data_IF_624537220837
#
_entry.id   IF_624537220837
#
_cell.length_a   1.000
_cell.length_b   1.000
_cell.length_c   1.000
_cell.angle_alpha   90.00
_cell.angle_beta   90.00
_cell.angle_gamma   90.00
#
_symmetry.space_group_name_H-M   'P 1'
#
loop_
_entity.id
_entity.type
_entity.pdbx_description
1 polymer ?
#
# COMPACT_ATOMS: atom_id res chain seq x y z
N UNK A 1 1.29 -71.70 21.61
CA UNK A 1 1.61 -70.43 21.02
C UNK A 1 0.82 -69.89 19.81
N UNK A 2 0.42 -68.95 19.74
CA UNK A 2 -0.35 -68.18 20.66
C UNK A 2 -1.53 -67.59 20.11
N UNK A 3 -2.52 -67.34 21.06
CA UNK A 3 -3.72 -66.43 20.99
C UNK A 3 -4.12 -65.78 19.52
N UNK A 4 -5.29 -66.18 18.69
CA UNK A 4 -6.10 -65.66 18.52
C UNK A 4 -6.99 -64.32 19.26
N UNK A 5 -6.56 -63.37 19.48
CA UNK A 5 -7.18 -62.27 20.20
C UNK A 5 -8.14 -61.42 19.70
N UNK A 6 -9.79 -62.30 19.43
CA UNK A 6 -10.81 -60.80 19.05
C UNK A 6 -10.83 -59.94 20.08
N UNK A 7 -10.33 -58.68 19.38
CA UNK A 7 -10.69 -57.61 19.86
C UNK A 7 -12.02 -56.94 19.25
N UNK A 8 -13.24 -57.13 19.94
CA UNK A 8 -14.41 -56.55 19.72
C UNK A 8 -14.29 -55.09 20.09
N UNK A 9 -14.19 -53.99 19.08
CA UNK A 9 -14.17 -52.96 19.29
C UNK A 9 -15.78 -52.91 19.12
N UNK A 10 -16.54 -52.80 20.27
CA UNK A 10 -18.06 -51.91 20.47
C UNK A 10 -17.59 -50.90 20.67
N UNK A 11 -17.87 -50.03 18.97
CA UNK A 11 -18.83 -48.74 19.24
C UNK A 11 -19.49 -48.71 20.10
N UNK A 12 -19.89 -48.05 20.67
CA UNK A 12 -21.02 -47.54 21.82
C UNK A 12 -21.41 -46.28 20.16
N UNK A 13 -22.56 -46.18 19.92
CA UNK A 13 -23.37 -44.87 19.18
C UNK A 13 -23.13 -43.87 19.96
N UNK A 14 -22.19 -43.85 19.53
CA UNK A 14 -21.71 -42.24 20.18
C UNK A 14 -22.12 -40.92 19.77
N UNK A 15 -22.87 -40.30 20.37
CA UNK A 15 -23.76 -38.84 20.03
C UNK A 15 -22.62 -38.74 18.87
N UNK A 16 -23.59 -38.29 17.80
CA UNK A 16 -23.16 -37.83 16.43
C UNK A 16 -23.02 -36.36 16.71
N UNK A 17 -21.67 -35.79 16.57
CA UNK A 17 -21.19 -34.13 17.12
C UNK A 17 -22.71 -33.26 16.58
N UNK A 18 -23.59 -34.01 15.73
CA UNK A 18 -24.97 -32.93 15.75
C UNK A 18 -26.03 -32.80 16.88
N UNK A 19 -25.80 -34.10 17.30
CA UNK A 19 -27.06 -34.37 18.08
C UNK A 19 -26.76 -33.31 19.98
N UNK A 20 -28.14 -33.48 20.69
CA UNK A 20 -27.92 -33.03 22.21
C UNK A 20 -29.20 -32.71 22.48
N UNK A 21 -29.53 -33.15 23.43
CA UNK A 21 -30.80 -32.77 24.48
C UNK A 21 -31.30 -31.56 24.10
N UNK A 22 -30.54 -30.27 23.97
CA UNK A 22 -31.30 -28.93 23.50
C UNK A 22 -31.62 -28.85 22.39
N UNK A 23 -31.99 -29.32 21.32
CA UNK A 23 -31.64 -29.01 20.06
C UNK A 23 -33.65 -28.86 20.00
N UNK A 24 -34.27 -28.47 19.42
CA UNK A 24 -35.18 -27.67 19.45
C UNK A 24 -35.70 -27.24 18.10
N UNK A 25 -34.98 -27.05 17.09
CA UNK A 25 -35.19 -26.01 15.68
C UNK A 25 -34.08 -26.50 14.75
N UNK A 26 -34.63 -26.65 13.50
CA UNK A 26 -33.33 -26.67 12.45
C UNK A 26 -32.35 -25.51 12.28
N UNK A 27 -32.55 -24.64 12.69
CA UNK A 27 -31.98 -23.13 12.91
C UNK A 27 -30.52 -23.46 13.68
N UNK A 28 -31.00 -24.34 15.17
CA UNK A 28 -29.85 -24.46 15.68
C UNK A 28 -29.58 -26.00 15.65
N UNK A 29 -30.49 -27.06 14.92
CA UNK A 29 -29.46 -28.03 14.25
C UNK A 29 -28.29 -27.69 13.17
N UNK A 30 -28.46 -26.70 12.40
CA UNK A 30 -27.56 -26.52 10.78
C UNK A 30 -26.35 -24.95 11.57
N UNK A 31 -26.51 -24.56 12.63
CA UNK A 31 -25.47 -23.88 13.03
C UNK A 31 -24.46 -25.28 13.84
N UNK A 32 -24.86 -26.06 14.14
CA UNK A 32 -23.76 -26.95 14.80
C UNK A 32 -22.69 -27.03 14.09
N UNK A 33 -22.67 -27.49 12.37
CA UNK A 33 -21.93 -27.38 11.52
C UNK A 33 -22.12 -28.00 10.18
N UNK A 34 -21.58 -27.25 9.07
CA UNK A 34 -22.00 -27.71 7.95
C UNK A 34 -21.94 -29.37 7.76
N UNK A 35 -21.82 -30.82 8.86
CA UNK A 35 -22.27 -31.63 8.27
C UNK A 35 -23.34 -31.89 9.14
N UNK A 36 -23.84 -31.26 9.73
CA UNK A 36 -25.32 -31.44 10.19
C UNK A 36 -26.39 -31.64 9.40
N UNK A 37 -27.41 -32.17 9.76
CA UNK A 37 -28.51 -32.22 8.20
C UNK A 37 -30.01 -32.46 9.31
N UNK A 38 -31.13 -31.58 9.22
CA UNK A 38 -32.15 -31.85 9.77
C UNK A 38 -33.27 -32.43 9.09
N UNK A 39 -34.23 -33.46 9.48
CA UNK A 39 -35.25 -33.79 8.79
C UNK A 39 -36.77 -33.48 9.14
N UNK A 40 -37.13 -32.82 8.16
CA UNK A 40 -38.35 -32.11 8.78
C UNK A 40 -40.00 -32.76 8.39
N UNK A 41 -40.13 -34.28 7.94
CA UNK A 41 -40.94 -34.44 7.55
C UNK A 41 -41.74 -35.20 8.73
N UNK A 42 -42.91 -35.06 8.44
CA UNK A 42 -43.99 -34.93 9.85
C UNK A 42 -44.11 -35.86 10.92
N UNK A 43 -43.89 -37.30 9.96
CA UNK A 43 -44.16 -38.68 10.44
C UNK A 43 -42.51 -39.15 10.72
N UNK A 44 -41.73 -38.38 10.90
CA UNK A 44 -40.57 -39.01 11.14
C UNK A 44 -40.06 -39.51 12.80
N UNK A 45 -40.10 -40.54 12.88
CA UNK A 45 -39.94 -41.21 14.18
C UNK A 45 -40.92 -40.59 15.28
N UNK A 46 -42.16 -41.02 14.88
CA UNK A 46 -43.74 -40.53 15.73
C UNK A 46 -42.89 -41.07 17.09
N UNK A 47 -42.88 -39.85 17.99
CA UNK A 47 -42.91 -40.29 19.49
C UNK A 47 -41.72 -40.03 20.18
N UNK A 48 -40.44 -40.15 19.26
CA UNK A 48 -39.43 -39.58 19.32
C UNK A 48 -39.16 -37.69 19.67
N UNK A 49 -38.04 -37.83 20.57
CA UNK A 49 -38.33 -36.20 21.34
C UNK A 49 -37.39 -35.56 20.01
N UNK A 50 -37.57 -34.13 19.84
CA UNK A 50 -37.15 -33.04 18.68
C UNK A 50 -35.62 -33.12 18.11
N UNK A 51 -35.26 -33.56 18.78
CA UNK A 51 -33.57 -33.50 19.14
C UNK A 51 -33.03 -35.07 18.60
N UNK A 52 -33.92 -35.79 18.31
CA UNK A 52 -33.67 -36.90 17.20
C UNK A 52 -33.85 -36.80 15.37
N UNK A 53 -34.19 -35.49 15.38
CA UNK A 53 -33.99 -34.70 13.72
C UNK A 53 -33.15 -33.93 13.26
N UNK A 54 -32.32 -34.06 14.20
CA UNK A 54 -30.57 -33.77 14.20
C UNK A 54 -29.56 -34.52 14.02
N UNK A 55 -28.87 -34.81 12.96
CA UNK A 55 -28.00 -35.74 12.85
C UNK A 55 -27.34 -35.52 11.43
N UNK A 56 -26.32 -36.17 11.36
CA UNK A 56 -25.66 -37.08 10.19
C UNK A 56 -26.63 -36.93 9.07
N UNK A 57 -26.43 -36.44 7.83
CA UNK A 57 -27.64 -37.18 6.99
C UNK A 57 -27.63 -38.55 6.54
N UNK A 58 -26.14 -39.16 6.54
CA UNK A 58 -26.58 -40.45 6.49
C UNK A 58 -27.13 -41.49 7.42
N UNK A 59 -27.26 -40.42 8.78
CA UNK A 59 -28.11 -41.08 9.68
C UNK A 59 -29.45 -40.71 9.59
N UNK A 60 -29.66 -39.92 9.45
CA UNK A 60 -31.10 -39.43 8.79
C UNK A 60 -32.02 -40.53 7.89
N UNK A 61 -31.29 -40.49 6.57
CA UNK A 61 -31.33 -41.52 5.76
C UNK A 61 -31.81 -42.89 6.31
N UNK A 62 -30.60 -43.37 7.19
CA UNK A 62 -30.82 -44.81 7.47
C UNK A 62 -32.19 -44.83 8.12
N UNK A 63 -32.19 -43.71 9.27
CA UNK A 63 -33.87 -43.70 10.34
C UNK A 63 -34.76 -43.54 9.33
N UNK A 64 -34.97 -43.70 7.43
CA UNK A 64 -36.41 -43.34 7.11
C UNK A 64 -36.76 -42.11 6.97
N UNK A 65 -35.89 -41.09 7.23
CA UNK A 65 -35.73 -39.74 6.35
C UNK A 65 -35.10 -39.35 4.62
N UNK A 66 -36.56 -39.21 3.32
CA UNK A 66 -36.51 -39.20 2.25
C UNK A 66 -35.55 -38.04 2.19
N UNK A 67 -35.26 -38.13 1.46
CA UNK A 67 -34.03 -36.96 0.80
C UNK A 67 -34.81 -35.73 0.63
N UNK A 68 -36.36 -35.78 0.09
CA UNK A 68 -37.21 -34.76 0.26
C UNK A 68 -37.16 -33.43 1.05
N UNK A 69 -37.02 -34.51 2.25
CA UNK A 69 -37.39 -34.01 3.87
C UNK A 69 -36.49 -33.54 4.45
N UNK A 70 -35.35 -33.59 3.49
CA UNK A 70 -33.54 -33.51 4.69
C UNK A 70 -33.58 -32.06 4.11
N UNK A 71 -32.76 -31.17 5.23
CA UNK A 71 -32.40 -30.11 5.02
C UNK A 71 -31.02 -29.82 5.74
N UNK A 72 -30.34 -29.32 4.74
CA UNK A 72 -28.50 -28.99 4.88
C UNK A 72 -28.49 -27.82 4.73
N UNK A 73 -27.22 -27.27 5.00
CA UNK A 73 -26.53 -26.30 4.94
C UNK A 73 -25.84 -26.68 3.35
N UNK A 74 -26.09 -25.99 2.58
CA UNK A 74 -25.21 -26.07 1.04
C UNK A 74 -24.19 -24.76 1.13
N UNK A 75 -22.96 -25.14 0.98
CA UNK A 75 -22.00 -24.25 0.82
C UNK A 75 -22.23 -24.03 -0.72
N UNK A 76 -21.96 -23.23 -1.67
CA UNK A 76 -21.92 -23.25 -2.83
C UNK A 76 -20.89 -22.29 -2.88
N UNK A 77 -20.03 -22.32 -3.94
CA UNK A 77 -19.07 -21.30 -4.49
C UNK A 77 -19.63 -21.12 -6.32
N UNK A 78 -19.85 -19.98 -6.65
CA UNK A 78 -19.78 -19.97 -7.96
C UNK A 78 -19.10 -19.21 -8.62
N UNK A 79 -18.32 -19.47 -9.14
CA UNK A 79 -17.17 -18.57 -10.16
C UNK A 79 -17.47 -18.39 -11.49
N UNK A 80 -17.71 -16.63 -11.87
CA UNK A 80 -18.00 -16.36 -13.03
C UNK A 80 -16.59 -16.18 -14.35
N UNK A 81 -16.45 -16.86 -14.93
CA UNK A 81 -14.88 -17.32 -15.98
C UNK A 81 -15.37 -16.68 -17.23
N UNK A 82 -16.43 -16.33 -16.99
CA UNK A 82 -17.17 -15.12 -18.85
C UNK A 82 -16.01 -13.82 -18.72
N UNK A 83 -15.33 -13.27 -17.30
CA UNK A 83 -14.67 -11.87 -17.26
C UNK A 83 -13.46 -12.50 -17.44
N UNK A 84 -12.74 -12.02 -18.10
CA UNK A 84 -11.47 -12.17 -18.51
C UNK A 84 -10.42 -11.22 -18.37
N UNK A 85 -10.31 -11.01 -16.94
CA UNK A 85 -8.61 -9.79 -16.52
C UNK A 85 -7.16 -10.91 -16.68
N UNK A 86 -6.40 -10.08 -17.63
CA UNK A 86 -4.80 -10.59 -17.53
C UNK A 86 -4.31 -10.75 -16.51
N UNK A 87 -4.87 -9.78 -15.50
CA UNK A 87 -4.03 -9.86 -14.05
C UNK A 87 -4.24 -10.54 -13.02
N UNK A 88 -5.56 -10.72 -12.92
CA UNK A 88 -6.36 -11.27 -11.30
C UNK A 88 -7.20 -12.07 -12.28
N UNK A 89 -7.49 -13.27 -11.20
CA UNK A 89 -8.76 -14.52 -12.04
C UNK A 89 -8.92 -15.17 -10.82
N UNK A 90 -10.26 -15.84 -10.67
CA UNK A 90 -11.25 -14.99 -11.39
C UNK A 90 -11.45 -13.16 -10.89
N UNK A 91 -12.30 -12.72 -11.57
CA UNK A 91 -12.67 -11.19 -11.06
C UNK A 91 -13.79 -11.11 -10.03
N UNK A 92 -14.84 -12.00 -10.38
CA UNK A 92 -16.20 -12.31 -9.61
C UNK A 92 -16.49 -13.38 -9.15
N UNK A 93 -16.41 -13.45 -8.05
CA UNK A 93 -17.17 -14.79 -6.88
C UNK A 93 -18.05 -14.57 -6.15
N UNK A 94 -19.16 -15.66 -6.46
CA UNK A 94 -20.27 -15.67 -5.34
C UNK A 94 -20.28 -16.63 -4.60
N UNK A 95 -20.28 -16.34 -3.27
CA UNK A 95 -19.91 -17.25 -2.28
C UNK A 95 -21.32 -17.59 -1.21
N UNK A 96 -21.52 -18.63 -1.55
CA UNK A 96 -23.49 -19.02 -0.47
C UNK A 96 -22.78 -20.08 0.37
N UNK A 97 -23.01 -19.37 1.69
CA UNK A 97 -22.43 -19.74 2.95
C UNK A 97 -23.20 -20.32 4.02
N UNK A 98 -23.96 -21.77 4.45
CA UNK A 98 -24.44 -21.84 5.37
C UNK A 98 -24.12 -21.67 6.83
N UNK A 99 -24.65 -21.31 7.65
CA UNK A 99 -24.14 -21.13 8.87
C UNK A 99 -23.23 -22.22 9.47
N UNK A 100 -22.08 -21.77 9.92
CA UNK A 100 -21.03 -22.51 10.43
C UNK A 100 -20.17 -22.93 9.40
N UNK A 101 -19.81 -22.89 8.22
CA UNK A 101 -19.62 -23.28 7.44
C UNK A 101 -18.56 -22.42 6.69
N UNK A 102 -17.38 -22.68 5.91
CA UNK A 102 -16.25 -22.14 5.62
C UNK A 102 -16.15 -22.86 3.78
N UNK A 103 -15.56 -21.56 2.78
CA UNK A 103 -15.30 -21.77 1.93
C UNK A 103 -14.09 -20.81 2.07
N UNK A 104 -13.07 -21.83 0.83
CA UNK A 104 -11.99 -20.94 0.01
C UNK A 104 -11.93 -20.97 -1.30
N UNK A 105 -11.50 -19.94 -1.61
CA UNK A 105 -11.13 -19.62 -3.08
C UNK A 105 -9.83 -19.48 -3.62
N UNK A 106 -9.52 -19.41 -4.69
CA UNK A 106 -8.03 -19.17 -4.86
C UNK A 106 -8.12 -18.33 -6.03
N UNK A 107 -7.47 -17.23 -5.59
CA UNK A 107 -7.23 -16.21 -6.82
C UNK A 107 -6.30 -16.37 -7.53
N UNK A 108 -6.09 -16.50 -8.69
CA UNK A 108 -4.50 -16.37 -9.55
C UNK A 108 -4.18 -14.84 -9.80
N UNK A 109 -3.23 -14.63 -9.86
CA UNK A 109 -2.55 -12.88 -9.63
C UNK A 109 -1.33 -13.31 -10.73
N UNK A 110 -1.44 -12.94 -11.93
CA UNK A 110 -0.45 -12.86 -12.87
C UNK A 110 0.22 -11.51 -13.25
N UNK A 111 1.15 -11.00 -12.75
CA UNK A 111 2.15 -9.95 -12.94
C UNK A 111 2.63 -9.66 -14.90
N UNK A 112 1.85 -8.03 -14.75
CA UNK A 112 2.70 -8.03 -16.23
C UNK A 112 3.79 -8.11 -16.40
N UNK A 113 4.43 -8.20 -17.79
CA UNK A 113 5.83 -8.00 -18.24
C UNK A 113 6.11 -6.52 -18.59
N UNK A 114 5.10 -6.30 -18.65
CA UNK A 114 5.71 -4.54 -18.92
C UNK A 114 4.58 -3.71 -18.50
N UNK A 115 4.12 -3.17 -17.25
CA UNK A 115 3.55 -2.37 -16.85
C UNK A 115 3.51 -0.93 -17.01
N UNK A 116 3.01 0.24 -17.47
CA UNK A 116 3.12 1.45 -17.23
C UNK A 116 3.39 1.96 -15.95
N UNK A 117 4.45 3.12 -15.99
CA UNK A 117 4.92 3.63 -14.71
C UNK A 117 4.69 5.49 -15.35
N UNK A 118 4.32 6.00 -13.88
CA UNK A 118 4.94 7.24 -13.62
C UNK A 118 5.28 7.58 -12.41
N UNK A 119 6.52 8.12 -12.75
CA UNK A 119 7.47 8.92 -11.69
C UNK A 119 7.48 10.49 -11.39
N UNK A 120 7.09 10.50 -10.08
CA UNK A 120 6.72 11.88 -10.07
C UNK A 120 8.17 12.46 -8.84
N UNK A 121 9.06 13.31 -9.41
CA UNK A 121 10.61 13.76 -8.64
C UNK A 121 10.16 14.98 -8.09
N UNK A 122 9.36 14.96 -6.56
CA UNK A 122 8.95 16.24 -6.25
C UNK A 122 10.03 16.26 -4.95
N UNK A 123 11.09 17.02 -5.40
CA UNK A 123 12.32 17.72 -5.23
C UNK A 123 12.52 18.99 -4.32
N UNK A 124 13.18 18.66 -2.97
CA UNK A 124 13.10 19.84 -2.32
C UNK A 124 14.53 21.22 -2.94
N UNK A 125 14.18 22.36 -2.96
CA UNK A 125 15.10 22.96 -3.82
C UNK A 125 15.22 23.93 -2.68
N UNK A 126 15.63 23.98 -1.10
CA UNK A 126 15.98 24.99 -0.54
C UNK A 126 17.34 24.76 -0.40
N UNK A 127 18.48 25.66 0.43
CA UNK A 127 19.68 26.11 0.11
C UNK A 127 20.43 24.65 0.78
N UNK A 128 20.25 24.08 1.71
CA UNK A 128 20.88 22.65 2.32
C UNK A 128 20.67 21.91 1.05
N UNK A 129 19.86 21.93 -0.21
CA UNK A 129 20.10 20.98 -0.93
C UNK A 129 21.45 21.18 -1.74
N UNK A 130 21.88 22.06 -2.33
CA UNK A 130 22.85 22.69 -3.02
C UNK A 130 23.85 21.80 -3.86
N UNK A 131 24.37 21.19 -2.69
CA UNK A 131 25.13 19.89 -3.32
C UNK A 131 24.91 18.82 -3.72
N UNK A 132 23.13 18.51 -2.97
CA UNK A 132 22.59 17.13 -3.61
C UNK A 132 22.18 17.56 -4.84
N UNK A 133 21.66 18.38 -5.15
CA UNK A 133 20.96 19.05 -6.13
C UNK A 133 21.65 18.70 -7.67
N UNK A 134 23.16 19.05 -7.86
CA UNK A 134 24.15 19.08 -8.49
C UNK A 134 24.00 17.73 -8.65
N UNK A 135 24.54 16.40 -7.92
CA UNK A 135 24.06 15.00 -7.66
C UNK A 135 22.52 14.55 -8.40
N UNK A 136 21.96 14.97 -7.56
CA UNK A 136 20.55 14.62 -7.94
C UNK A 136 19.97 15.22 -9.74
N UNK A 137 20.66 15.45 -10.10
CA UNK A 137 20.80 16.12 -11.61
C UNK A 137 21.37 15.16 -12.37
N UNK A 138 22.68 14.99 -11.69
CA UNK A 138 23.74 13.93 -12.64
C UNK A 138 23.05 12.24 -12.68
N UNK A 139 22.35 11.77 -11.45
CA UNK A 139 21.83 10.90 -11.39
C UNK A 139 20.30 10.31 -11.96
N UNK A 140 19.73 11.60 -11.81
CA UNK A 140 18.10 10.87 -12.56
C UNK A 140 18.52 11.36 -14.37
N UNK A 141 19.51 11.78 -14.81
CA UNK A 141 19.80 11.41 -16.10
C UNK A 141 20.30 10.30 -16.69
N UNK A 142 20.89 9.45 -15.70
CA UNK A 142 21.81 8.27 -16.17
C UNK A 142 21.24 6.75 -15.80
N UNK A 143 20.57 6.71 -14.81
CA UNK A 143 20.02 5.78 -14.12
C UNK A 143 18.99 5.41 -14.50
N UNK A 144 18.15 6.64 -14.42
CA UNK A 144 16.40 6.84 -15.11
C UNK A 144 16.24 6.24 -16.72
N UNK A 145 17.36 7.20 -17.06
CA UNK A 145 17.33 6.49 -18.81
C UNK A 145 17.90 4.92 -18.71
N UNK A 146 18.86 4.24 -17.89
CA UNK A 146 18.50 2.76 -17.59
C UNK A 146 17.43 1.73 -17.31
N UNK A 147 17.13 2.86 -16.16
CA UNK A 147 15.66 1.81 -15.81
C UNK A 147 14.55 1.82 -17.50
N UNK A 148 14.65 2.87 -17.75
CA UNK A 148 13.30 2.76 -18.75
C UNK A 148 13.95 1.88 -19.97
N UNK A 149 15.08 1.94 -20.65
CA UNK A 149 15.57 0.95 -21.72
C UNK A 149 15.40 -0.62 -21.24
N UNK A 150 15.68 -0.63 -20.08
CA UNK A 150 15.99 -2.19 -19.71
C UNK A 150 14.79 -2.91 -18.84
N UNK A 151 14.11 -2.03 -18.25
CA UNK A 151 13.04 -2.69 -17.41
C UNK A 151 11.84 -1.79 -17.63
N UNK A 152 11.60 -0.88 -17.97
CA UNK A 152 9.93 0.01 -18.01
C UNK A 152 9.62 0.15 -19.44
N UNK A 153 8.85 -0.51 -20.57
CA UNK A 153 8.53 0.08 -22.11
C UNK A 153 7.94 1.53 -21.73
N UNK A 154 7.07 1.86 -21.05
CA UNK A 154 5.93 2.72 -21.05
C UNK A 154 6.71 3.80 -19.47
N UNK A 155 7.63 4.25 -19.18
CA UNK A 155 8.17 5.34 -18.24
C UNK A 155 7.57 7.11 -18.46
N UNK A 156 6.94 7.63 -17.39
CA UNK A 156 6.44 8.76 -18.28
C UNK A 156 7.01 9.43 -16.26
N UNK A 157 7.35 10.70 -16.60
CA UNK A 157 8.27 11.17 -16.29
C UNK A 157 7.96 13.00 -15.42
N UNK A 158 7.51 13.37 -14.00
CA UNK A 158 6.97 14.84 -14.07
C UNK A 158 7.96 15.14 -12.61
N UNK A 159 8.09 16.39 -12.86
CA UNK A 159 9.16 17.36 -11.99
C UNK A 159 8.04 18.27 -11.24
N UNK A 160 8.05 18.26 -9.78
CA UNK A 160 7.85 19.63 -9.32
C UNK A 160 8.85 19.98 -7.85
N UNK A 161 9.13 21.46 -7.35
CA UNK A 161 10.11 21.86 -6.50
C UNK A 161 9.53 22.83 -5.33
N UNK A 162 9.96 22.42 -3.69
CA UNK A 162 9.07 22.84 -3.02
C UNK A 162 10.53 23.33 -1.68
N UNK A 163 10.03 24.42 -1.29
CA UNK A 163 10.75 24.96 -0.12
C UNK A 163 10.19 24.97 0.97
N UNK A 164 9.57 25.90 1.47
CA UNK A 164 8.02 26.35 2.35
C UNK A 164 7.35 27.29 2.03
N UNK A 165 6.46 27.27 3.12
CA UNK A 165 5.58 28.72 3.19
C UNK A 165 6.32 29.68 3.13
N UNK A 166 6.57 30.70 2.02
CA UNK A 166 6.74 31.98 1.86
C UNK A 166 6.36 33.32 2.02
N UNK A 167 6.27 32.85 4.18
CA UNK A 167 5.68 33.53 5.02
C UNK A 167 6.42 33.75 6.37
N UNK A 168 6.70 35.12 7.45
CA UNK A 168 7.46 34.79 8.54
C UNK A 168 6.47 34.33 9.26
N UNK A 169 7.38 32.79 10.03
CA UNK A 169 9.08 33.43 10.71
C UNK A 169 9.44 32.61 9.20
N UNK A 170 9.03 32.11 8.31
CA UNK A 170 9.96 30.84 7.39
C UNK A 170 10.96 31.50 7.01
N UNK A 171 10.88 32.35 6.26
CA UNK A 171 11.30 33.21 5.32
C UNK A 171 11.56 34.67 6.27
N UNK A 172 12.73 35.70 5.70
CA UNK A 172 12.93 36.43 6.21
C UNK A 172 12.41 37.81 5.01
N UNK A 173 11.55 38.60 6.14
CA UNK A 173 10.77 39.76 5.31
C UNK A 173 12.15 40.95 4.84
N UNK A 174 13.19 40.70 5.09
CA UNK A 174 14.02 41.99 4.70
C UNK A 174 14.22 42.13 3.52
N UNK A 175 14.12 43.19 3.03
CA UNK A 175 13.64 43.56 1.19
C UNK A 175 15.13 42.88 0.53
N UNK A 176 16.16 42.89 1.41
CA UNK A 176 17.18 42.31 0.14
C UNK A 176 16.65 40.67 0.40
N UNK A 177 16.24 39.95 0.66
CA UNK A 177 15.96 38.62 1.51
C UNK A 177 14.45 38.36 0.62
N UNK A 178 13.96 39.35 0.57
CA UNK A 178 12.60 38.59 -0.09
C UNK A 178 13.03 37.77 -2.12
N UNK A 179 13.68 39.04 -2.42
CA UNK A 179 14.10 38.67 -3.89
C UNK A 179 15.58 37.60 -3.76
N UNK A 180 16.43 37.31 -2.84
CA UNK A 180 17.19 36.44 -3.06
C UNK A 180 17.60 36.15 -1.67
N UNK A 181 17.20 35.08 -0.91
CA UNK A 181 17.04 34.66 0.35
C UNK A 181 18.73 34.24 1.09
N UNK A 182 19.71 33.88 -0.01
CA UNK A 182 20.60 33.72 -0.01
C UNK A 182 22.02 34.91 -0.07
N UNK A 183 21.32 36.05 0.28
CA UNK A 183 21.80 37.43 -0.22
C UNK A 183 23.09 37.16 0.79
N UNK A 184 23.39 36.72 1.88
CA UNK A 184 24.11 37.01 2.80
C UNK A 184 25.70 36.04 2.55
N UNK A 185 25.03 34.89 1.56
CA UNK A 185 26.45 34.46 1.23
C UNK A 185 27.10 34.59 0.08
N UNK A 186 27.03 36.19 -0.71
CA UNK A 186 27.10 36.56 -2.14
C UNK A 186 26.19 35.60 -3.29
N UNK A 187 25.28 34.75 -3.03
CA UNK A 187 24.40 33.60 -3.87
C UNK A 187 23.59 34.41 -4.74
N UNK A 188 23.28 33.98 -5.59
CA UNK A 188 22.03 34.71 -5.96
C UNK A 188 21.12 33.13 -6.36
N UNK A 189 20.31 32.87 -5.42
CA UNK A 189 19.14 32.28 -5.58
C UNK A 189 17.60 33.34 -5.91
N UNK A 190 17.08 31.78 -6.25
CA UNK A 190 14.85 31.97 -6.05
C UNK A 190 14.84 32.50 -4.57
N UNK A 191 13.39 33.30 -5.34
CA UNK A 191 12.73 33.83 -4.06
C UNK A 191 12.22 32.29 -3.09
N UNK A 192 11.82 32.53 -1.97
CA UNK A 192 11.38 31.88 -1.54
C UNK A 192 9.67 31.09 -1.63
N UNK A 193 9.56 29.85 -2.20
CA UNK A 193 8.15 29.77 -2.10
C UNK A 193 7.85 28.19 -1.83
N UNK A 194 6.15 27.83 -1.49
CA UNK A 194 5.52 26.65 -1.04
C UNK A 194 6.27 25.35 -2.10
N UNK A 195 5.21 25.47 -3.20
CA UNK A 195 5.47 24.58 -4.13
C UNK A 195 5.46 24.64 -5.57
N UNK A 196 5.80 24.71 -6.27
CA UNK A 196 5.35 24.43 -7.78
C UNK A 196 5.91 23.39 -8.46
N UNK A 197 5.09 23.39 -9.42
CA UNK A 197 5.05 22.21 -10.40
C UNK A 197 5.32 22.88 -11.55
N UNK A 198 6.35 22.00 -12.30
CA UNK A 198 7.16 22.68 -13.39
C UNK A 198 7.08 21.60 -14.51
N UNK A 199 7.38 20.22 -14.45
CA UNK A 199 7.13 19.79 -15.61
C UNK A 199 5.61 18.28 -15.38
N UNK A 200 4.95 18.83 -16.19
CA UNK A 200 3.60 17.33 -16.18
C UNK A 200 4.23 16.20 -16.75
N UNK A 201 3.53 15.02 -16.70
CA UNK A 201 3.99 13.89 -16.88
C UNK A 201 4.41 13.65 -18.26
N UNK A 202 5.56 13.22 -18.32
CA UNK A 202 5.88 13.34 -19.88
C UNK A 202 6.68 11.84 -20.30
N UNK A 203 6.74 11.24 -21.75
CA UNK A 203 7.69 10.07 -21.99
C UNK A 203 9.16 11.11 -22.68
N UNK A 204 9.43 12.42 -22.82
CA UNK A 204 10.24 12.90 -23.15
C UNK A 204 11.43 12.94 -22.33
N UNK A 205 12.43 12.08 -21.69
CA UNK A 205 13.68 12.16 -21.43
C UNK A 205 14.36 12.97 -21.44
N UNK A 206 14.44 13.94 -22.32
CA UNK A 206 15.17 15.37 -23.18
C UNK A 206 14.89 16.19 -22.44
N UNK A 207 13.66 16.70 -22.45
CA UNK A 207 12.63 17.68 -21.55
C UNK A 207 13.09 17.87 -20.16
N UNK A 208 12.73 16.55 -19.33
CA UNK A 208 13.36 16.28 -18.39
C UNK A 208 14.45 16.69 -17.89
N UNK A 209 15.03 16.47 -18.40
CA UNK A 209 16.53 17.02 -18.10
C UNK A 209 17.08 18.04 -18.70
N UNK A 210 16.19 18.89 -19.16
CA UNK A 210 16.58 20.04 -19.27
C UNK A 210 15.65 20.73 -18.24
N UNK A 211 14.72 20.24 -17.88
CA UNK A 211 13.85 21.25 -16.54
C UNK A 211 14.73 21.04 -15.37
N UNK A 212 15.44 19.94 -15.10
CA UNK A 212 16.29 19.27 -13.74
C UNK A 212 17.64 20.48 -13.86
N UNK A 213 17.69 20.20 -14.73
CA UNK A 213 19.45 21.26 -15.04
C UNK A 213 19.07 22.92 -14.65
N UNK A 214 17.88 23.44 -15.15
CA UNK A 214 17.88 24.32 -14.71
C UNK A 214 17.40 25.03 -13.62
N UNK A 215 17.44 23.72 -12.63
CA UNK A 215 16.86 24.46 -11.21
C UNK A 215 17.92 25.04 -10.59
N UNK A 216 17.56 26.03 -9.87
CA UNK A 216 18.25 26.77 -8.80
C UNK A 216 17.78 27.04 -7.01
N UNK A 217 18.37 26.67 -6.50
CA UNK A 217 18.00 26.94 -5.18
C UNK A 217 17.42 27.86 -4.99
N UNK A 218 16.59 27.88 -3.77
CA UNK A 218 15.90 28.78 -3.00
C UNK A 218 16.72 28.87 -1.58
N UNK A 219 15.96 29.77 -0.79
CA UNK A 219 16.52 29.40 0.51
C UNK A 219 15.08 30.22 1.47
N UNK A 220 15.44 29.25 2.67
CA UNK A 220 14.14 29.99 4.24
C UNK A 220 15.22 30.23 5.24
N UNK A 221 14.54 30.11 6.54
CA UNK A 221 14.95 30.52 7.67
C UNK A 221 15.28 29.37 8.75
N UNK A 222 14.34 28.44 8.85
CA UNK A 222 14.12 27.82 9.72
C UNK A 222 14.34 26.37 8.65
N UNK A 223 14.69 25.37 9.64
CA UNK A 223 15.11 23.66 8.88
C UNK A 223 14.20 22.79 8.50
N UNK A 224 12.98 22.65 8.98
CA UNK A 224 12.11 21.89 8.69
C UNK A 224 11.54 22.56 7.09
N UNK A 225 11.22 21.83 5.91
CA UNK A 225 10.21 21.95 5.30
C UNK A 225 9.19 21.90 4.61
N UNK A 226 8.46 22.75 3.79
CA UNK A 226 7.16 22.47 3.77
C UNK A 226 6.58 21.50 2.66
N UNK A 227 7.43 20.32 2.55
CA UNK A 227 7.18 19.87 1.38
C UNK A 227 6.29 18.36 1.66
N UNK A 228 5.53 17.82 3.03
CA UNK A 228 4.26 17.68 2.96
C UNK A 228 2.98 18.51 2.13
N UNK A 229 3.07 20.06 2.15
CA UNK A 229 2.10 20.91 1.21
C UNK A 229 2.19 20.17 -0.17
N UNK A 230 3.70 19.88 -0.93
CA UNK A 230 3.79 19.99 -1.64
C UNK A 230 3.31 18.77 -2.41
N UNK A 231 3.62 17.73 -1.14
CA UNK A 231 3.40 15.90 -1.39
C UNK A 231 1.53 15.79 -1.58
N UNK A 232 1.13 16.79 -0.98
CA UNK A 232 -0.08 16.53 -0.91
C UNK A 232 -0.60 17.30 -2.14
N UNK A 233 -0.38 18.09 -3.04
CA UNK A 233 -0.60 18.83 -3.99
C UNK A 233 -0.53 17.77 -5.44
N UNK A 234 1.13 17.39 -5.55
CA UNK A 234 0.93 16.78 -6.07
C UNK A 234 0.31 15.66 -6.33
N UNK A 235 -0.25 14.75 -5.16
CA UNK A 235 -1.30 13.92 -4.82
C UNK A 235 -2.80 14.08 -5.70
N UNK A 236 -3.34 15.55 -5.43
CA UNK A 236 -4.56 15.83 -5.21
C UNK A 236 -4.42 16.09 -6.80
N UNK A 237 -4.03 16.87 -7.10
CA UNK A 237 -3.82 17.46 -8.71
C UNK A 237 -4.07 17.08 -9.82
N UNK A 238 -4.80 15.85 -9.73
CA UNK A 238 -4.87 14.54 -10.76
C UNK A 238 -4.34 14.57 -12.28
N UNK A 239 -5.04 15.88 -12.90
CA UNK A 239 -5.01 16.79 -14.13
C UNK A 239 -4.14 17.50 -14.64
N UNK A 240 -3.25 18.44 -13.35
CA UNK A 240 -2.60 19.55 -13.43
C UNK A 240 -0.64 18.63 -13.80
N UNK A 241 -0.70 17.62 -12.92
CA UNK A 241 0.54 16.60 -12.39
C UNK A 241 0.38 15.60 -13.80
N UNK A 242 -0.43 15.28 -14.14
CA UNK A 242 -0.44 14.35 -15.36
C UNK A 242 -0.86 12.92 -15.17
N UNK A 243 -1.35 12.15 -14.15
CA UNK A 243 -1.13 11.00 -13.72
C UNK A 243 -2.04 10.22 -14.66
N UNK A 244 -1.65 8.92 -15.25
CA UNK A 244 -2.26 8.16 -16.12
C UNK A 244 -3.14 7.35 -15.06
N UNK A 245 -4.00 6.60 -14.85
CA UNK A 245 -5.24 5.98 -14.56
C UNK A 245 -4.64 4.60 -14.56
N UNK A 246 -4.02 3.63 -15.64
CA UNK A 246 -3.83 2.51 -16.16
C UNK A 246 -2.00 2.24 -15.24
N UNK A 247 -1.29 3.30 -15.12
CA UNK A 247 -0.25 3.33 -14.89
C UNK A 247 0.18 3.37 -13.38
N UNK A 248 1.19 2.66 -12.91
CA UNK A 248 1.88 2.33 -11.44
C UNK A 248 2.48 4.32 -11.28
N UNK A 249 1.63 4.78 -10.30
CA UNK A 249 1.69 5.78 -9.61
C UNK A 249 3.17 6.15 -8.53
N UNK A 250 3.85 6.38 -8.99
CA UNK A 250 5.28 6.33 -8.12
C UNK A 250 5.40 8.04 -7.47
N UNK A 251 5.86 8.39 -6.77
CA UNK A 251 5.93 9.62 -6.24
C UNK A 251 7.47 9.35 -5.53
N UNK A 252 8.48 10.29 -5.93
CA UNK A 252 9.57 10.81 -5.47
C UNK A 252 10.00 11.72 -4.71
N UNK A 253 9.91 11.44 -3.26
CA UNK A 253 10.33 12.77 -2.88
C UNK A 253 11.24 12.43 -2.02
N UNK A 254 12.56 13.89 -2.11
CA UNK A 254 13.67 14.02 -2.14
C UNK A 254 13.88 15.07 -1.08
N UNK A 255 14.16 15.05 0.16
CA UNK A 255 15.29 15.81 0.78
C UNK A 255 16.19 15.59 1.78
N UNK A 256 16.85 16.71 2.76
CA UNK A 256 17.81 16.42 3.54
C UNK A 256 17.63 17.11 4.49
N UNK A 257 16.16 17.74 4.74
CA UNK A 257 15.34 17.94 5.66
C UNK A 257 14.07 17.32 6.49
N UNK A 258 14.13 17.76 7.80
CA UNK A 258 12.36 17.33 8.15
C UNK A 258 11.16 18.00 7.48
N UNK A 259 9.83 17.51 7.51
CA UNK A 259 8.99 18.22 6.79
C UNK A 259 8.15 19.25 8.09
N UNK A 260 7.66 20.31 7.69
CA UNK A 260 6.61 20.72 8.78
C UNK A 260 5.68 19.85 8.65
N UNK A 261 4.84 19.68 10.21
CA UNK A 261 3.54 19.25 10.47
C UNK A 261 2.07 20.10 10.48
N UNK A 262 1.00 19.38 10.22
CA UNK A 262 -0.22 20.32 10.90
C UNK A 262 0.29 20.93 12.05
N UNK A 263 -0.68 22.03 12.63
CA UNK A 263 -0.62 22.95 13.35
C UNK A 263 1.02 23.56 13.55
N UNK A 264 1.95 23.87 12.56
CA UNK A 264 3.55 24.50 12.45
C UNK A 264 2.99 25.39 12.00
N UNK A 265 2.21 25.23 11.05
CA UNK A 265 1.65 27.03 10.30
C UNK A 265 1.01 28.09 11.37
N UNK A 266 0.65 27.45 12.56
CA UNK A 266 0.29 28.46 13.68
C UNK A 266 1.47 29.70 14.08
N UNK A 267 2.52 29.52 13.97
CA UNK A 267 3.85 30.12 13.82
C UNK A 267 3.71 31.60 13.13
N UNK A 268 3.30 31.57 11.85
CA UNK A 268 2.93 32.10 10.27
C UNK A 268 1.72 32.75 10.85
N UNK A 269 0.69 32.51 11.81
CA UNK A 269 -0.83 32.94 11.78
C UNK A 269 -1.59 32.48 11.20
N UNK A 270 -1.52 31.64 10.43
CA UNK A 270 -2.26 30.42 9.53
C UNK A 270 -2.71 29.32 10.23
N UNK A 271 -4.43 29.37 10.67
CA UNK A 271 -4.95 28.95 11.22
C UNK A 271 -6.07 28.00 10.71
N UNK A 272 -5.98 27.95 8.91
CA UNK A 272 -7.20 26.87 8.30
C UNK A 272 -6.81 25.76 7.90
N UNK A 273 -7.02 24.73 8.48
CA UNK A 273 -6.55 23.45 8.30
C UNK A 273 -6.86 23.23 6.86
N UNK A 274 -5.66 22.38 6.44
CA UNK A 274 -5.44 21.79 5.00
C UNK A 274 -7.24 21.28 4.38
N UNK A 275 -7.35 21.54 3.47
CA UNK A 275 -8.56 21.31 3.04
C UNK A 275 -8.50 19.82 2.10
N UNK A 276 -7.17 19.28 1.55
CA UNK A 276 -6.83 18.13 0.68
C UNK A 276 -7.34 17.97 -0.73
N UNK A 277 -7.25 19.58 -1.19
CA UNK A 277 -7.82 19.73 -2.55
C UNK A 277 -6.75 20.61 -3.08
N UNK A 278 -6.89 20.62 -4.83
CA UNK A 278 -5.98 20.80 -5.36
C UNK A 278 -6.10 22.46 -5.67
N UNK A 279 -4.76 22.84 -5.50
CA UNK A 279 -4.92 24.86 -5.49
C UNK A 279 -3.69 25.29 -5.78
N UNK A 280 -3.65 24.10 -7.21
CA UNK A 280 -2.46 24.52 -8.30
C UNK A 280 -2.92 26.04 -9.41
N UNK A 281 -2.95 26.54 -9.56
CA UNK A 281 -2.76 28.19 -10.54
C UNK A 281 -1.19 28.65 -11.28
N UNK A 282 -1.29 28.38 -12.47
CA UNK A 282 -0.48 28.87 -12.97
C UNK A 282 1.38 27.85 -12.97
N UNK A 283 0.83 26.61 -12.51
CA UNK A 283 1.59 25.70 -11.48
C UNK A 283 2.09 26.37 -10.48
N UNK A 284 1.47 27.11 -9.79
CA UNK A 284 1.89 27.72 -8.44
C UNK A 284 1.12 27.37 -7.42
N UNK A 285 1.32 26.56 -5.80
CA UNK A 285 0.44 26.14 -5.39
C UNK A 285 -0.20 27.20 -4.19
N UNK A 286 -1.04 28.15 -4.86
CA UNK A 286 -1.74 29.23 -4.41
C UNK A 286 -2.32 29.58 -3.25
N UNK A 287 -2.60 28.38 -2.01
CA UNK A 287 -2.71 28.01 -0.95
C UNK A 287 -2.07 28.56 0.28
N UNK A 288 -0.63 28.44 0.07
CA UNK A 288 0.45 27.87 0.56
C UNK A 288 0.54 28.98 1.95
N UNK A 289 -0.09 30.69 1.66
CA UNK A 289 0.02 30.97 2.69
C UNK A 289 -0.98 31.34 3.73
N UNK A 290 -2.39 30.33 2.95
CA UNK A 290 -3.65 30.79 3.53
C UNK A 290 -4.13 29.87 4.45
N UNK A 291 -3.53 28.03 4.37
CA UNK A 291 -3.74 26.91 4.43
C UNK A 291 -2.54 26.39 5.34
N UNK A 292 -2.48 25.88 6.53
CA UNK A 292 -1.72 24.63 7.30
C UNK A 292 -1.14 23.20 6.55
N UNK A 293 -0.12 23.42 6.85
CA UNK A 293 0.24 22.39 6.21
C UNK A 293 -0.50 20.77 6.75
N UNK A 294 -0.49 19.62 6.19
CA UNK A 294 -1.34 18.49 5.76
C UNK A 294 -1.07 17.51 6.66
N UNK A 295 -2.40 17.22 7.53
CA UNK A 295 -1.78 16.22 8.63
C UNK A 295 -1.30 14.78 7.68
N UNK A 296 -0.76 13.50 8.29
CA UNK A 296 -0.29 12.78 7.73
C UNK A 296 -1.30 11.33 7.40
N UNK A 297 -2.45 11.90 8.51
CA UNK A 297 -3.85 10.79 8.11
C UNK A 297 -4.15 11.45 6.46
N UNK A 298 -4.52 12.96 6.56
CA UNK A 298 -5.00 13.39 5.27
C UNK A 298 -4.12 12.95 4.21
N UNK A 299 -2.88 12.66 4.41
CA UNK A 299 -2.23 12.74 3.09
C UNK A 299 -1.81 11.26 3.27
N UNK A 300 -2.28 10.02 3.76
CA UNK A 300 -2.22 8.94 4.05
C UNK A 300 -3.56 8.33 2.73
N UNK A 301 -4.65 9.33 3.52
CA UNK A 301 -6.20 9.38 2.79
C UNK A 301 -5.50 9.78 1.21
N UNK A 302 -5.73 10.68 1.26
CA UNK A 302 -4.80 11.08 -0.34
C UNK A 302 -4.16 10.14 -1.27
N UNK A 303 -2.96 9.92 -0.70
CA UNK A 303 -2.00 8.96 -1.22
C UNK A 303 -2.68 7.39 -1.56
N UNK A 304 -3.64 7.09 -0.79
CA UNK A 304 -4.94 5.85 -1.08
C UNK A 304 -5.79 5.86 -1.78
N UNK A 305 -6.43 6.85 -1.89
CA UNK A 305 -7.79 7.29 -2.59
C UNK A 305 -6.72 7.32 -4.16
N UNK A 306 -6.31 7.62 -4.98
CA UNK A 306 -5.33 8.28 -5.66
C UNK A 306 -4.18 7.09 -5.80
N UNK A 307 -4.58 6.32 -5.77
CA UNK A 307 -3.12 5.16 -6.02
C UNK A 307 -2.04 5.22 -6.11
N UNK A 308 -1.54 6.24 -5.00
CA UNK A 308 0.38 6.97 -5.15
C UNK A 308 0.89 6.15 -4.13
N UNK A 309 2.36 5.39 -4.95
CA UNK A 309 3.10 5.04 -4.17
C UNK A 309 4.03 5.87 -3.91
N UNK A 310 4.01 6.25 -2.43
CA UNK A 310 5.21 7.34 -2.18
C UNK A 310 7.07 6.41 -1.41
N UNK A 311 8.11 7.53 -2.53
CA UNK A 311 9.15 7.15 -1.78
C UNK A 311 10.23 8.18 -1.28
N UNK A 312 10.49 8.05 0.28
CA UNK A 312 11.08 8.95 0.57
C UNK A 312 12.37 8.83 0.58
N UNK A 313 13.26 9.90 -0.74
CA UNK A 313 14.43 9.88 -0.53
C UNK A 313 15.07 10.96 -0.14
N UNK A 314 15.59 10.54 1.43
CA UNK A 314 16.14 11.19 2.37
C UNK A 314 17.62 10.88 2.64
N UNK A 315 18.28 12.20 3.20
CA UNK A 315 19.36 11.92 3.84
C UNK A 315 19.88 11.27 5.44
N UNK A 316 20.15 10.46 5.60
CA UNK A 316 20.93 9.67 6.57
C UNK A 316 20.38 10.28 7.97
N UNK A 317 20.55 11.47 8.15
CA UNK A 317 20.33 11.76 9.37
C UNK A 317 18.83 11.98 9.64
N UNK A 318 18.22 12.61 8.70
CA UNK A 318 16.70 12.50 8.55
C UNK A 318 15.80 11.35 8.74
N UNK A 319 16.23 10.16 8.36
CA UNK A 319 16.04 8.62 8.03
C UNK A 319 14.96 8.31 9.04
N UNK A 320 15.56 8.57 10.40
CA UNK A 320 14.84 8.25 11.63
C UNK A 320 13.54 8.95 11.46
N UNK A 321 13.53 10.24 11.14
CA UNK A 321 12.60 11.06 11.34
C UNK A 321 11.52 10.63 10.00
N UNK A 322 11.85 10.30 9.45
CA UNK A 322 10.73 9.99 8.32
C UNK A 322 10.49 8.18 8.33
N UNK A 323 10.92 7.25 9.04
CA UNK A 323 10.84 5.92 9.23
C UNK A 323 9.82 5.92 10.47
N UNK A 324 10.15 6.55 11.43
CA UNK A 324 9.23 6.41 12.55
C UNK A 324 7.77 7.10 12.31
N UNK A 325 7.46 7.70 11.50
CA UNK A 325 6.18 8.57 10.71
C UNK A 325 5.81 7.75 9.62
N UNK A 326 6.33 6.83 8.81
CA UNK A 326 5.94 5.76 7.67
C UNK A 326 4.87 5.05 8.48
N UNK A 327 5.01 4.63 9.58
CA UNK A 327 3.81 3.82 10.05
C UNK A 327 2.83 4.79 10.11
N UNK A 328 2.56 5.85 9.92
CA UNK A 328 1.55 6.03 9.87
C UNK A 328 0.79 6.98 8.52
N UNK A 329 2.24 6.12 7.62
CA UNK A 329 1.64 6.70 6.47
C UNK A 329 1.20 5.13 6.43
N UNK A 330 0.30 5.26 4.69
CA UNK A 330 -0.14 3.68 4.21
C UNK A 330 0.74 2.69 4.15
N UNK A 331 0.91 1.09 3.46
CA UNK A 331 1.26 0.62 3.27
C UNK A 331 1.47 0.70 1.66
N UNK A 332 1.35 1.70 1.02
CA UNK A 332 2.08 2.66 -0.18
C UNK A 332 3.21 3.36 -0.13
N UNK A 333 3.97 3.60 1.34
CA UNK A 333 4.87 4.58 1.70
C UNK A 333 5.98 3.77 1.64
N UNK A 334 7.49 3.94 1.36
CA UNK A 334 8.91 3.45 1.45
C UNK A 334 10.01 4.95 1.63
N UNK A 335 10.44 4.32 2.53
CA UNK A 335 11.56 4.97 2.98
C UNK A 335 13.17 4.47 2.71
N UNK A 336 13.94 5.50 1.85
CA UNK A 336 15.33 4.82 1.56
C UNK A 336 16.14 5.84 2.16
N UNK A 337 17.01 5.40 2.68
CA UNK A 337 18.19 6.36 3.12
C UNK A 337 19.47 6.11 2.60
N UNK A 338 20.51 6.62 1.69
CA UNK A 338 21.62 6.76 1.42
C UNK A 338 22.71 6.85 2.71
N UNK A 339 23.75 6.18 2.55
CA UNK A 339 25.27 6.00 2.91
C UNK A 339 26.25 7.26 3.13
N UNK A 340 26.77 7.78 3.41
CA UNK A 340 27.99 8.46 3.95
C UNK A 340 29.15 7.66 4.22
N UNK A 341 30.24 7.45 4.16
CA UNK A 341 31.35 6.85 4.50
C UNK A 341 32.84 8.17 5.03
N UNK A 342 32.49 8.74 6.15
CA UNK A 342 33.44 9.71 6.53
C UNK A 342 35.18 8.38 6.31
N UNK A 343 35.70 9.43 4.96
CA UNK A 343 37.32 8.90 5.23
C UNK A 343 38.17 9.66 5.71
N UNK A 344 38.25 9.64 7.14
CA UNK A 344 39.35 10.87 8.34
C UNK A 344 40.67 10.56 7.74
N UNK A 345 41.33 11.28 6.63
CA UNK A 345 42.40 11.69 7.11
C UNK A 345 42.69 13.22 6.74
N UNK A 346 43.49 13.79 7.68
CA UNK A 346 43.97 14.76 8.22
C UNK A 346 44.87 15.91 7.01
N UNK A 347 43.78 17.20 6.86
CA UNK A 347 44.54 18.68 5.95
C UNK A 347 44.19 18.62 4.93
N UNK A 348 42.91 18.95 4.48
CA UNK A 348 41.90 20.20 4.23
C UNK A 348 40.48 20.44 4.19
N UNK A 349 40.09 21.59 4.16
CA UNK A 349 38.44 22.22 4.61
C UNK A 349 38.48 21.94 3.57
N UNK A 350 37.38 20.55 2.70
CA UNK A 350 36.28 20.95 2.03
C UNK A 350 35.52 19.19 1.81
N UNK A 351 34.59 19.42 3.34
CA UNK A 351 33.80 18.22 3.57
C UNK A 351 32.79 18.15 2.57
N UNK A 352 32.71 17.14 1.54
CA UNK A 352 31.88 16.86 0.36
C UNK A 352 31.36 15.24 1.31
N UNK A 353 29.98 15.36 1.53
CA UNK A 353 28.78 14.18 2.17
C UNK A 353 28.65 13.33 0.49
N UNK A 354 28.84 11.83 0.65
CA UNK A 354 28.52 11.38 -0.58
C UNK A 354 27.37 10.67 -0.13
N UNK A 355 26.21 10.54 -1.21
CA UNK A 355 25.46 9.53 -0.93
C UNK A 355 25.46 8.06 -1.25
N UNK A 356 25.34 7.15 -0.99
CA UNK A 356 25.92 5.48 -1.60
C UNK A 356 25.01 5.23 -2.33
N UNK A 357 24.72 6.14 -3.83
CA UNK A 357 23.79 6.23 -4.75
C UNK A 357 23.60 4.94 -5.50
N UNK A 358 24.52 3.20 -5.27
CA UNK A 358 24.06 2.50 -5.87
C UNK A 358 23.20 1.38 -5.42
N UNK A 359 23.00 1.55 -3.85
CA UNK A 359 22.03 0.50 -3.02
C UNK A 359 20.09 1.42 -3.17
N UNK A 360 20.59 2.51 -3.16
CA UNK A 360 19.18 3.59 -3.27
C UNK A 360 18.88 3.54 -4.42
N UNK A 361 19.23 3.15 -5.85
CA UNK A 361 19.14 3.07 -6.68
C UNK A 361 18.58 1.24 -7.16
N UNK A 362 18.87 0.72 -6.85
CA UNK A 362 18.95 -1.03 -6.38
C UNK A 362 17.33 -1.26 -5.85
N UNK A 363 16.94 -0.11 -4.93
CA UNK A 363 15.55 -0.30 -4.53
C UNK A 363 14.72 0.27 -4.69
N UNK A 364 14.93 1.99 -5.62
CA UNK A 364 14.22 2.10 -6.65
C UNK A 364 13.65 1.50 -7.50
N UNK A 365 14.70 0.72 -8.29
CA UNK A 365 14.20 -0.15 -9.26
C UNK A 365 13.65 -1.55 -8.81
N UNK A 366 14.11 -1.43 -7.31
CA UNK A 366 12.97 -3.20 -7.19
C UNK A 366 12.26 -2.88 -6.58
N UNK A 367 11.32 -1.51 -6.47
CA UNK A 367 10.22 -1.18 -6.27
C UNK A 367 9.37 -0.84 -6.88
N UNK A 368 10.08 -0.49 -8.31
CA UNK A 368 9.53 -0.23 -9.92
C UNK A 368 9.42 -1.89 -10.70
N UNK A 369 9.90 -2.91 -10.43
CA UNK A 369 10.04 -4.38 -10.93
C UNK A 369 9.07 -5.03 -9.86
N UNK A 370 9.51 -4.73 -8.47
CA UNK A 370 8.61 -5.95 -8.03
C UNK A 370 7.62 -5.25 -6.78
N UNK A 371 6.13 -5.73 -7.30
CA UNK A 371 5.07 -4.48 -7.23
C UNK A 371 4.36 -4.67 -6.08
N UNK A 372 4.30 -5.79 -5.19
CA UNK A 372 3.65 -5.92 -4.15
C UNK A 372 3.86 -5.33 -2.24
N UNK A 373 3.38 -4.26 -1.98
CA UNK A 373 3.51 -4.52 -0.84
C UNK A 373 2.95 -6.14 0.22
N UNK A 374 3.63 -5.81 1.23
CA UNK A 374 3.10 -7.52 1.99
C UNK A 374 2.25 -7.15 2.23
N UNK A 375 1.33 -8.18 1.60
CA UNK A 375 0.09 -7.85 1.96
C UNK A 375 -0.13 -9.82 2.44
N UNK A 376 -0.42 -9.95 3.80
CA UNK A 376 -1.09 -11.04 4.43
C UNK A 376 -2.01 -11.59 3.76
N UNK A 377 -1.63 -12.53 2.99
CA UNK A 377 -2.55 -13.95 2.67
C UNK A 377 -1.75 -14.77 2.76
N UNK A 378 -2.23 -15.83 3.14
CA UNK A 378 -2.14 -17.76 3.79
C UNK A 378 -1.40 -17.96 1.97
N UNK A 379 -0.54 -17.85 1.53
CA UNK A 379 0.03 -18.21 0.50
C UNK A 379 0.68 -19.48 0.98
N UNK A 380 0.35 -20.46 0.61
CA UNK A 380 0.89 -21.58 0.23
C UNK A 380 2.18 -21.78 -1.15
N UNK A 381 3.22 -21.23 -0.94
CA UNK A 381 4.31 -21.30 -1.50
C UNK A 381 4.69 -22.89 -1.98
N UNK A 382 4.87 -23.06 -2.81
CA UNK A 382 5.19 -24.67 -3.30
C UNK A 382 6.58 -24.58 -3.23
N UNK A 383 7.65 -25.31 -2.35
CA UNK A 383 8.60 -25.90 -2.31
C UNK A 383 8.38 -27.24 -1.97
N UNK A 384 8.61 -28.59 -2.76
CA UNK A 384 8.62 -29.77 -2.17
C UNK A 384 9.18 -30.48 -0.96
N UNK A 385 9.14 -29.62 0.22
CA UNK A 385 9.61 -30.35 1.45
C UNK A 385 8.70 -29.83 2.56
N UNK A 386 7.69 -30.50 2.91
CA UNK A 386 6.75 -30.45 4.40
C UNK A 386 7.76 -29.49 5.35
N UNK A 387 7.10 -28.68 5.30
CA UNK A 387 7.46 -27.62 6.93
C UNK A 387 6.45 -26.64 6.86
N UNK A 388 6.97 -26.26 8.47
CA UNK A 388 5.65 -25.57 8.60
C UNK A 388 5.32 -24.54 8.53
N UNK A 389 3.84 -23.94 8.50
CA UNK A 389 3.31 -22.86 8.39
C UNK A 389 3.86 -21.97 8.97
N UNK A 390 4.46 -20.78 7.73
CA UNK A 390 5.07 -19.36 8.26
C UNK A 390 4.04 -18.53 7.30
N UNK A 391 3.42 -17.12 7.85
CA UNK A 391 2.64 -16.06 7.42
C UNK A 391 3.43 -15.36 6.11
N UNK A 392 4.28 -15.89 5.67
CA UNK A 392 5.28 -15.18 4.80
C UNK A 392 5.54 -15.58 3.37
N UNK A 393 5.92 -14.96 2.31
CA UNK A 393 6.48 -15.54 1.28
C UNK A 393 7.32 -14.75 0.92
N UNK A 394 8.87 -15.10 0.61
CA UNK A 394 10.21 -14.03 -0.11
C UNK A 394 9.83 -14.26 -1.45
N UNK A 395 9.87 -13.19 -2.05
CA UNK A 395 9.86 -12.95 -3.71
C UNK A 395 11.64 -13.55 -3.58
N UNK A 396 11.90 -14.84 -3.97
CA UNK A 396 13.03 -15.06 -4.42
C UNK A 396 13.81 -14.66 -6.25
N UNK A 397 14.87 -14.35 -6.27
CA UNK A 397 15.33 -13.71 -7.25
C UNK A 397 15.14 -14.22 -9.12
N UNK A 398 14.91 -13.72 -9.68
CA UNK A 398 15.22 -13.66 -11.27
C UNK A 398 14.82 -14.67 -12.44
N UNK A 399 13.99 -15.83 -11.76
CA UNK A 399 13.86 -17.08 -12.12
C UNK A 399 12.40 -17.51 -12.72
N UNK A 400 11.52 -17.27 -11.84
CA UNK A 400 10.24 -17.71 -11.57
C UNK A 400 8.91 -16.83 -12.54
N UNK A 401 8.75 -17.02 -13.91
CA UNK A 401 7.39 -16.80 -14.65
C UNK A 401 6.52 -17.47 -14.43
N UNK A 402 5.60 -18.15 -13.46
CA UNK A 402 4.51 -18.56 -13.13
C UNK A 402 3.94 -17.82 -11.68
N UNK A 403 2.91 -18.38 -12.46
CA UNK A 403 1.33 -17.53 -12.05
C UNK A 403 1.36 -18.17 -11.17
N UNK A 404 1.32 -17.21 -9.81
CA UNK A 404 1.26 -17.60 -8.27
C UNK A 404 -0.54 -17.56 -7.74
N UNK A 405 -1.00 -18.86 -7.67
CA UNK A 405 -2.03 -19.12 -6.54
C UNK A 405 -2.03 -18.22 -5.19
N UNK A 406 -3.14 -17.64 -5.00
CA UNK A 406 -3.10 -16.89 -3.63
C UNK A 406 -4.34 -17.87 -2.87
N UNK A 407 -4.50 -18.16 -1.95
CA UNK A 407 -5.31 -18.96 -1.51
C UNK A 407 -6.16 -17.87 -0.58
N UNK A 408 -7.03 -17.42 -0.45
CA UNK A 408 -8.07 -15.96 0.15
C UNK A 408 -8.65 -17.61 1.15
N UNK A 409 -8.81 -17.74 2.47
CA UNK A 409 -9.06 -18.04 3.22
C UNK A 409 -10.34 -17.19 3.76
N UNK A 410 -11.84 -17.52 3.97
CA UNK A 410 -12.88 -16.60 4.10
C UNK A 410 -13.21 -17.07 6.03
N UNK A 411 -12.41 -16.76 6.73
CA UNK A 411 -12.82 -17.16 8.22
C UNK A 411 -13.66 -16.74 8.75
N UNK A 412 -14.64 -17.08 9.05
CA UNK A 412 -15.45 -16.99 9.75
C UNK A 412 -16.37 -15.04 9.34
N UNK A 413 -18.08 -15.58 8.60
CA UNK A 413 -18.55 -14.16 8.90
C UNK A 413 -19.31 -14.78 10.58
N UNK A 414 -18.72 -13.61 11.22
CA UNK A 414 -20.12 -14.03 12.61
C UNK A 414 -20.98 -12.80 11.91
N UNK A 415 -22.07 -13.61 11.96
CA UNK A 415 -23.51 -12.52 11.57
C UNK A 415 -23.61 -11.91 13.52
N UNK A 416 -23.05 -10.38 13.33
CA UNK A 416 -23.42 -9.36 14.45
C UNK A 416 -24.89 -8.41 13.73
N UNK A 417 -26.23 -9.62 14.31
CA UNK A 417 -27.32 -8.78 14.27
C UNK A 417 -27.29 -7.48 13.36
N UNK A 418 -27.50 -7.78 12.09
CA UNK A 418 -28.48 -6.39 11.58
C UNK A 418 -29.94 -7.24 11.53
N UNK A 419 -30.48 -6.53 12.43
CA UNK A 419 -31.65 -5.98 12.94
C UNK A 419 -31.97 -4.68 13.02
N UNK A 420 -32.52 -3.67 11.86
CA UNK A 420 -32.94 -2.82 11.52
C UNK A 420 -33.28 -2.27 10.04
N UNK A 421 -34.63 -2.39 9.92
CA UNK A 421 -35.90 -2.61 9.87
C UNK A 421 -36.11 -3.50 8.62
#
# INVERSE_FOLDING_TARGET
MADLFFLLFFLSPGESVCRSSNLTSCTECLKRGPQCAWCFKENFLEGAASNYRCDLAENLLLKGCESEFLEQTETKVEVDTTISSTQVSPQDISVHLGPGSQASVVVAVKQLERYPVDLYSLVDVSASMQENLDHTISFSEQDLTYAAIYFVSNLWLGFGSFVDKPVSPYISVHPSKINNPCSDYEVRCRPAHGFHHVLSMTGNMSEFTRVIKRQRISGNMDTPEGGLDAMLQAVVCQKAVGWRPEAKRLLLFMTDQPSHLALDSRLAGIVIPNDGLCHLEDNIYTASTVMDHPSLGQLSDKLLENHIYSIFAVEKQQYQWYEVRHGTFSYLSFVLSGTAERKSNKRTFQGATRINHTAFFLDLLCQIIYPFPIVCCVASCDSSSGGTSTPFCYLSKRTDKRAKNIQVEVLKYSFKNVLKE
#
